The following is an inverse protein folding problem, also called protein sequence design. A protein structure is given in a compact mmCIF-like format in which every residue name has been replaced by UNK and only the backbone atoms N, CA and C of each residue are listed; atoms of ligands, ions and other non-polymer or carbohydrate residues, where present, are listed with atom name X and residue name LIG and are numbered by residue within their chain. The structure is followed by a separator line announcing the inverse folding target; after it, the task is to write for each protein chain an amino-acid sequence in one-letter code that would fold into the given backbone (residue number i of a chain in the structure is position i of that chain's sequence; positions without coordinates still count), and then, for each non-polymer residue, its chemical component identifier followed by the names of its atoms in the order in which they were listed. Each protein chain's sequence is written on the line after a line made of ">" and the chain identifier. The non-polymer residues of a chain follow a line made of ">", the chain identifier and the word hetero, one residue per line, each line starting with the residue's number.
data_IF_224852306201
#
_entry.id   IF_224852306201
#
_cell.length_a   1.000
_cell.length_b   1.000
_cell.length_c   1.000
_cell.angle_alpha   90.00
_cell.angle_beta   90.00
_cell.angle_gamma   90.00
#
_symmetry.space_group_name_H-M   'P 1'
#
loop_
_entity.id
_entity.type
_entity.pdbx_description
1 polymer ?
#
# COMPACT_ATOMS: atom_id res chain seq x y z
N UNK A 1 23.96 18.95 5.72
CA UNK A 1 24.31 18.00 6.77
C UNK A 1 22.38 18.32 7.46
N UNK A 2 21.88 17.15 7.75
CA UNK A 2 21.76 16.33 8.95
C UNK A 2 20.17 17.52 9.45
N UNK A 3 18.78 16.90 8.89
CA UNK A 3 17.96 16.57 9.45
C UNK A 3 16.73 15.93 9.15
N UNK A 4 17.05 14.67 10.39
CA UNK A 4 16.49 13.69 10.93
C UNK A 4 14.98 14.28 11.13
N UNK A 5 14.18 13.99 10.69
CA UNK A 5 12.72 14.36 11.03
C UNK A 5 11.66 13.20 10.89
N UNK A 6 10.77 12.76 12.56
CA UNK A 6 10.07 12.14 12.38
C UNK A 6 9.81 10.36 12.22
N UNK A 7 10.34 9.37 12.74
CA UNK A 7 9.85 8.41 13.35
C UNK A 7 8.47 8.92 14.34
N UNK A 8 7.58 9.04 13.47
CA UNK A 8 5.87 9.01 14.18
C UNK A 8 4.82 8.54 13.93
N UNK A 9 4.51 7.22 14.04
CA UNK A 9 3.06 6.93 14.14
C UNK A 9 3.25 5.20 13.23
N UNK A 10 3.85 4.54 13.46
CA UNK A 10 3.74 3.13 13.58
C UNK A 10 3.88 2.25 14.56
N UNK A 11 2.68 2.12 15.38
CA UNK A 11 2.42 0.55 16.52
C UNK A 11 1.85 -0.62 15.80
N UNK A 12 3.00 -0.52 14.64
CA UNK A 12 3.17 -1.93 14.32
C UNK A 12 3.89 -2.30 15.18
N UNK A 13 3.18 -3.49 15.41
CA UNK A 13 4.55 -4.75 16.01
C UNK A 13 5.31 -5.34 14.65
N UNK A 14 5.98 -4.62 15.03
CA UNK A 14 7.59 -5.08 13.60
C UNK A 14 8.28 -6.38 14.21
N UNK A 15 7.88 -6.86 13.46
CA UNK A 15 8.42 -8.13 13.06
C UNK A 15 9.51 -8.13 11.86
N UNK A 16 11.07 -8.14 12.09
CA UNK A 16 12.09 -7.47 11.08
C UNK A 16 11.30 -6.89 9.77
N UNK A 17 12.38 -6.42 8.84
CA UNK A 17 11.69 -6.17 7.44
C UNK A 17 12.58 -7.31 6.36
N UNK A 18 12.28 -8.58 6.18
CA UNK A 18 12.69 -9.34 4.98
C UNK A 18 13.67 -8.26 3.78
N UNK A 19 14.92 -8.59 3.49
CA UNK A 19 15.60 -8.04 2.37
C UNK A 19 14.84 -7.25 1.43
N UNK A 20 14.61 -6.12 1.04
CA UNK A 20 14.42 -5.04 0.47
C UNK A 20 14.83 -5.41 -1.38
N UNK A 21 13.81 -6.01 -1.83
CA UNK A 21 14.58 -6.41 -3.41
C UNK A 21 14.21 -5.09 -4.25
N UNK A 22 15.36 -4.57 -4.68
CA UNK A 22 15.40 -2.90 -5.25
C UNK A 22 14.30 -3.30 -6.87
N UNK A 23 13.52 -3.10 -5.99
CA UNK A 23 12.15 -2.43 -7.47
C UNK A 23 12.89 -1.90 -9.07
N UNK A 24 13.21 -2.92 -9.60
CA UNK A 24 13.72 -2.51 -10.74
C UNK A 24 12.78 -1.94 -11.71
N UNK A 25 12.46 -0.79 -12.59
CA UNK A 25 11.46 -0.26 -13.69
C UNK A 25 10.69 0.35 -12.91
N UNK A 26 10.12 1.50 -13.74
CA UNK A 26 8.47 2.14 -12.76
C UNK A 26 7.60 1.30 -12.68
N UNK A 27 7.07 0.55 -10.95
CA UNK A 27 6.04 0.58 -10.64
C UNK A 27 5.25 1.29 -11.05
N UNK A 28 4.09 0.67 -11.91
CA UNK A 28 2.85 1.13 -11.96
C UNK A 28 2.26 2.32 -11.11
N UNK A 29 1.74 3.62 -10.84
CA UNK A 29 0.99 4.52 -10.08
C UNK A 29 -0.10 3.64 -9.79
N UNK A 30 -0.56 3.85 -8.03
CA UNK A 30 -1.94 3.53 -7.42
C UNK A 30 -2.07 4.85 -7.29
N UNK A 31 -3.11 5.08 -8.03
CA UNK A 31 -3.84 7.05 -8.05
C UNK A 31 -5.48 6.58 -7.44
N UNK A 32 -5.35 6.68 -6.04
CA UNK A 32 -6.60 7.22 -5.44
C UNK A 32 -7.84 8.28 -6.37
N UNK A 33 -9.22 7.74 -6.71
CA UNK A 33 -10.45 8.80 -7.09
C UNK A 33 -10.37 9.91 -5.92
N UNK A 34 -11.29 11.23 -5.97
CA UNK A 34 -10.87 11.98 -5.52
C UNK A 34 -12.50 12.24 -4.04
N UNK A 35 -13.25 10.99 -4.52
CA UNK A 35 -14.15 10.66 -3.48
C UNK A 35 -14.55 9.16 -3.34
N UNK A 36 -14.20 8.71 -2.02
CA UNK A 36 -14.23 7.64 -1.48
C UNK A 36 -13.92 6.24 -0.88
N UNK A 37 -13.85 5.19 -0.39
CA UNK A 37 -12.99 4.21 -0.33
C UNK A 37 -12.67 3.58 -1.84
N UNK A 38 -11.26 3.27 -1.91
CA UNK A 38 -10.46 2.69 -2.96
C UNK A 38 -10.39 1.16 -2.65
N UNK A 39 -11.51 0.41 -3.22
CA UNK A 39 -11.23 -1.25 -2.82
C UNK A 39 -9.77 -1.85 -4.13
N UNK A 40 -9.22 -2.10 -3.24
CA UNK A 40 -8.41 -3.31 -4.51
C UNK A 40 -8.18 -4.25 -4.23
N UNK A 41 -7.90 -4.88 -5.25
CA UNK A 41 -8.03 -6.80 -5.82
C UNK A 41 -8.06 -7.45 -7.19
N UNK A 42 -8.13 -8.45 -7.05
CA UNK A 42 -8.06 -9.10 -8.40
C UNK A 42 -9.55 -9.23 -9.23
N UNK A 43 -10.74 -8.96 -8.27
CA UNK A 43 -11.41 -9.02 -8.40
C UNK A 43 -12.42 -7.70 -10.01
N UNK A 44 -13.02 -8.12 -10.35
CA UNK A 44 -13.40 -7.39 -11.98
C UNK A 44 -14.44 -6.39 -10.81
N UNK A 45 -15.18 -6.53 -9.32
CA UNK A 45 -15.65 -5.80 -8.74
C UNK A 45 -14.73 -4.42 -7.63
N UNK A 46 -13.68 -4.83 -8.08
CA UNK A 46 -12.83 -3.56 -7.49
C UNK A 46 -12.59 -2.03 -7.92
N UNK A 47 -12.07 -1.37 -7.20
CA UNK A 47 -12.25 0.06 -7.93
C UNK A 47 -10.53 0.45 -8.54
N UNK A 48 -9.69 -0.82 -7.97
CA UNK A 48 -8.37 -0.70 -8.33
C UNK A 48 -8.33 -2.68 -8.66
N UNK A 49 -7.71 -2.60 -9.84
CA UNK A 49 -7.87 -4.37 -10.78
C UNK A 49 -6.65 -4.54 -10.36
N UNK A 50 -6.21 -5.47 -9.93
CA UNK A 50 -4.63 -6.02 -9.85
C UNK A 50 -4.92 -7.66 -10.82
N UNK A 51 -4.60 -7.24 -11.93
CA UNK A 51 -4.51 -8.79 -12.52
C UNK A 51 -3.56 -10.05 -12.02
N UNK A 52 -3.37 -9.99 -11.04
CA UNK A 52 -2.31 -10.80 -10.41
C UNK A 52 -2.93 -12.28 -9.52
N UNK A 53 -2.36 -13.42 -9.96
CA UNK A 53 -3.18 -14.68 -9.33
C UNK A 53 -3.09 -14.45 -7.63
N UNK A 54 -1.94 -13.69 -6.89
CA UNK A 54 -1.10 -13.88 -5.84
C UNK A 54 -2.13 -12.35 -4.79
N UNK A 55 -3.11 -12.01 -5.48
CA UNK A 55 -3.71 -10.88 -5.11
C UNK A 55 -5.00 -11.55 -4.24
N UNK A 56 -5.62 -11.08 -3.69
CA UNK A 56 -7.18 -11.55 -2.94
C UNK A 56 -7.97 -10.83 -4.01
N UNK A 57 -9.32 -11.52 -4.15
CA UNK A 57 -10.08 -10.94 -4.39
C UNK A 57 -10.97 -9.61 -3.98
N UNK A 58 -10.81 -9.49 -3.08
CA UNK A 58 -10.73 -8.17 -1.76
C UNK A 58 -9.42 -8.24 -1.61
N UNK A 59 -8.67 -7.67 -1.64
CA UNK A 59 -6.70 -7.25 -1.04
C UNK A 59 -6.56 -6.68 -0.09
N UNK A 60 -7.10 -4.89 -0.79
CA UNK A 60 -7.01 -4.07 0.62
C UNK A 60 -7.84 -3.52 0.24
N UNK A 61 -7.99 -1.84 0.82
CA UNK A 61 -9.08 -0.78 1.00
C UNK A 61 -8.00 0.28 1.88
N UNK A 62 -7.94 1.46 0.59
CA UNK A 62 -7.53 2.52 1.21
C UNK A 62 -8.62 3.70 0.52
N UNK A 63 -8.16 4.51 2.08
CA UNK A 63 -9.39 5.40 2.34
C UNK A 63 -8.81 6.40 2.71
N UNK A 64 -9.22 7.69 2.36
CA UNK A 64 -8.81 9.19 2.91
C UNK A 64 -9.64 9.36 4.30
N UNK A 65 -8.85 9.85 5.46
CA UNK A 65 -8.66 10.51 6.15
C UNK A 65 -8.59 11.79 6.13
N UNK A 66 -8.40 12.08 7.53
CA UNK A 66 -7.99 13.77 8.24
C UNK A 66 -6.16 14.06 7.75
N UNK A 67 -5.86 12.55 8.14
CA UNK A 67 -4.62 12.37 8.28
C UNK A 67 -3.95 12.28 6.84
N UNK A 68 -4.60 12.18 5.91
CA UNK A 68 -4.05 10.99 4.67
C UNK A 68 -4.63 10.18 4.17
N UNK A 69 -3.88 9.73 3.89
CA UNK A 69 -4.49 8.32 2.82
C UNK A 69 -4.13 7.15 3.62
N UNK A 70 -4.79 6.26 4.23
CA UNK A 70 -4.45 4.65 5.02
C UNK A 70 -5.08 3.81 4.64
N UNK A 71 -4.36 2.66 3.88
CA UNK A 71 -4.24 1.81 3.47
C UNK A 71 -4.26 0.63 4.62
N UNK A 72 -5.42 -0.40 4.22
CA UNK A 72 -5.76 -1.41 5.31
C UNK A 72 -5.60 -2.69 4.56
N UNK A 73 -5.33 -4.01 4.53
CA UNK A 73 -5.57 -5.23 4.43
C UNK A 73 -6.49 -5.51 5.14
N UNK A 74 -7.18 -6.54 4.17
CA UNK A 74 -8.75 -7.02 4.06
C UNK A 74 -8.09 -8.64 4.52
N UNK A 75 -7.77 -9.13 5.19
CA UNK A 75 -7.26 -10.27 5.46
C UNK A 75 -6.77 -11.18 4.21
N UNK A 76 -5.86 -10.52 3.33
CA UNK A 76 -5.12 -11.03 2.37
C UNK A 76 -4.41 -12.03 2.71
N UNK A 77 -4.44 -13.48 1.63
CA UNK A 77 -3.94 -14.48 1.52
C UNK A 77 -2.47 -14.46 1.29
N UNK A 78 -2.12 -13.42 0.82
CA UNK A 78 -0.21 -12.96 0.20
C UNK A 78 -0.16 -11.92 1.46
N UNK A 79 -0.38 -10.90 2.34
CA UNK A 79 -0.71 -10.01 2.65
C UNK A 79 0.00 -8.60 2.19
N UNK A 80 -0.11 -7.63 2.63
CA UNK A 80 -0.07 -6.10 2.11
C UNK A 80 0.89 -6.05 2.91
N UNK A 81 2.57 -5.01 1.78
CA UNK A 81 3.62 -4.26 2.34
C UNK A 81 3.70 -3.09 2.24
N UNK A 82 4.04 -2.11 3.25
CA UNK A 82 4.56 -0.67 2.21
C UNK A 82 6.14 -0.77 3.09
N UNK A 83 7.01 -0.04 1.71
CA UNK A 83 8.26 0.40 2.03
C UNK A 83 8.78 -1.37 2.26
N UNK A 84 8.46 -2.62 2.14
CA UNK A 84 8.90 -3.88 2.80
C UNK A 84 8.51 -4.30 3.84
N UNK A 85 7.61 -3.59 4.77
CA UNK A 85 6.91 -3.72 5.85
C UNK A 85 5.54 -4.40 5.77
N UNK A 86 5.42 -5.71 6.33
CA UNK A 86 4.15 -6.10 6.12
C UNK A 86 3.29 -5.37 7.03
N UNK A 87 2.27 -5.11 6.43
CA UNK A 87 1.18 -4.11 7.31
C UNK A 87 -0.32 -4.45 7.26
N UNK A 88 -1.04 -4.79 8.31
CA UNK A 88 -2.67 -4.74 7.89
C UNK A 88 -3.18 -3.09 8.16
N UNK A 89 -2.46 -2.27 8.66
CA UNK A 89 -3.00 -1.22 8.41
C UNK A 89 -1.86 0.00 8.28
N UNK A 90 -1.83 1.01 7.49
CA UNK A 90 -0.58 1.85 7.17
C UNK A 90 -0.95 3.08 6.42
N UNK A 91 -0.70 4.56 7.36
CA UNK A 91 -0.63 5.58 6.33
C UNK A 91 0.24 5.22 5.49
N UNK A 92 -0.05 5.93 3.94
CA UNK A 92 0.93 6.18 2.67
C UNK A 92 0.99 7.50 2.08
N UNK A 93 1.87 7.64 1.97
CA UNK A 93 2.19 9.27 1.32
C UNK A 93 2.37 8.82 -0.22
N UNK A 94 3.08 9.87 -1.01
CA UNK A 94 2.90 9.89 -2.55
C UNK A 94 4.49 9.65 -2.32
N UNK A 95 4.78 8.71 -3.40
CA UNK A 95 6.16 7.58 -3.34
C UNK A 95 6.42 6.82 -2.68
N UNK A 96 5.71 6.41 -1.79
CA UNK A 96 5.60 4.96 -0.62
C UNK A 96 5.05 3.48 -1.74
N UNK A 97 6.32 2.70 -1.49
CA UNK A 97 6.30 1.58 -2.53
C UNK A 97 5.06 0.71 -1.73
N UNK A 98 3.92 0.13 -2.33
CA UNK A 98 3.12 -0.53 -1.73
C UNK A 98 2.74 -1.82 -2.64
N UNK A 99 3.03 -3.01 -1.76
CA UNK A 99 3.01 -4.95 -2.83
C UNK A 99 1.67 -5.25 -1.78
N UNK A 100 1.12 -6.13 -2.90
CA UNK A 100 -0.04 -6.09 -2.71
C UNK A 100 0.24 -7.72 -3.43
N UNK A 101 0.60 -8.87 -2.49
CA UNK A 101 1.07 -9.96 -2.58
C UNK A 101 2.22 -10.12 -3.62
N UNK A 102 2.43 -10.53 -4.68
CA UNK A 102 3.62 -10.23 -5.21
C UNK A 102 3.79 -9.05 -6.77
N UNK A 103 2.44 -7.97 -6.40
CA UNK A 103 2.71 -7.06 -7.46
C UNK A 103 2.85 -5.87 -6.62
N UNK A 104 3.36 -5.17 -6.81
CA UNK A 104 4.10 -3.88 -6.73
C UNK A 104 4.15 -2.38 -7.57
N UNK A 105 3.30 -1.82 -6.54
CA UNK A 105 2.94 -0.16 -6.84
C UNK A 105 3.69 0.63 -6.38
N UNK A 106 3.54 1.69 -6.82
CA UNK A 106 3.68 3.44 -6.21
C UNK A 106 2.75 4.02 -5.59
N UNK A 107 2.89 4.54 -4.89
CA UNK A 107 1.40 5.31 -4.18
C UNK A 107 1.51 6.76 -4.68
N UNK A 108 0.71 7.63 -5.78
CA UNK A 108 0.50 8.28 -6.00
C UNK A 108 -0.20 9.08 -5.94
N UNK A 109 -0.63 9.68 -4.91
CA UNK A 109 -2.00 10.91 -4.79
C UNK A 109 -1.87 12.22 -5.51
N UNK A 110 -2.74 12.89 -6.20
CA UNK A 110 -2.77 13.53 -6.74
C UNK A 110 -3.74 14.77 -5.27
N UNK A 111 -3.29 15.89 -4.85
CA UNK A 111 -3.17 16.60 -3.73
C UNK A 111 -4.73 17.17 -3.95
#
# INVERSE_FOLDING_TARGET
>A
MTHALALRTALARAIAPPATRPVALPAPPLVPGDAGPLLIGRSRRCDFVVADPSVSRRHALLLRGRDGWTLYDLGSTNGTRVNGWRVERAVVQAGDEVELGGATFRFAARG
#
